data_IF_584768280812
#
_entry.id   IF_584768280812
#
_cell.length_a   1.000
_cell.length_b   1.000
_cell.length_c   1.000
_cell.angle_alpha   90.00
_cell.angle_beta   90.00
_cell.angle_gamma   90.00
#
_symmetry.space_group_name_H-M   'P 1'
#
loop_
_entity.id
_entity.type
_entity.pdbx_description
1 polymer ?
#
# COMPACT_ATOMS: atom_id res chain seq x y z
N UNK A 1 -3.71 24.98 1.75
CA UNK A 1 -1.74 25.23 2.59
C UNK A 1 -2.40 23.97 2.68
N UNK A 2 -1.38 23.10 2.59
CA UNK A 2 -0.97 21.77 2.47
C UNK A 2 0.12 21.54 4.11
N UNK A 3 0.41 22.80 4.71
CA UNK A 3 1.82 23.27 5.45
C UNK A 3 0.75 23.80 6.93
N UNK A 4 0.76 23.01 7.74
CA UNK A 4 0.23 23.34 8.90
C UNK A 4 1.38 24.51 9.80
N UNK A 5 0.59 25.83 9.54
CA UNK A 5 1.09 26.97 10.02
C UNK A 5 1.76 27.19 11.48
N UNK A 6 1.88 25.95 12.36
CA UNK A 6 2.18 26.26 14.15
C UNK A 6 3.58 25.25 14.02
N UNK A 7 3.38 23.61 13.15
CA UNK A 7 4.62 23.26 12.66
C UNK A 7 5.98 22.47 11.19
N UNK A 8 5.42 23.66 10.80
CA UNK A 8 5.84 23.87 9.39
C UNK A 8 6.26 22.74 8.68
N UNK A 9 5.30 21.24 8.77
CA UNK A 9 5.07 20.58 8.60
C UNK A 9 3.54 20.27 8.13
N UNK A 10 3.93 19.35 7.00
CA UNK A 10 2.75 19.12 5.89
C UNK A 10 1.97 18.17 6.28
N UNK A 11 1.00 18.95 6.16
CA UNK A 11 0.01 18.19 7.28
C UNK A 11 -1.74 17.99 6.37
N UNK A 12 -1.84 17.23 5.31
CA UNK A 12 -2.43 16.55 4.68
C UNK A 12 -4.18 15.95 5.09
N UNK A 13 -4.21 15.52 6.43
CA UNK A 13 -5.24 15.24 7.41
C UNK A 13 -6.76 15.93 7.63
N UNK A 14 -6.04 17.54 7.95
CA UNK A 14 -7.51 18.01 7.77
C UNK A 14 -7.57 18.46 6.65
N UNK A 15 -7.10 18.43 5.45
CA UNK A 15 -7.99 18.40 3.96
C UNK A 15 -8.63 17.07 4.03
N UNK A 16 -7.97 15.94 4.15
CA UNK A 16 -8.47 14.92 3.81
C UNK A 16 -9.96 14.70 4.33
N UNK A 17 -10.03 15.45 5.94
CA UNK A 17 -10.98 14.95 6.95
C UNK A 17 -12.35 15.94 6.09
N UNK A 18 -11.99 16.69 5.80
CA UNK A 18 -13.40 18.06 4.89
C UNK A 18 -13.56 17.55 4.00
N UNK A 19 -12.43 16.55 2.65
CA UNK A 19 -13.00 15.91 2.03
C UNK A 19 -13.97 14.69 1.95
N UNK A 20 -13.81 14.00 3.44
CA UNK A 20 -14.64 13.42 3.61
C UNK A 20 -15.90 13.38 3.81
N UNK A 21 -16.03 14.38 4.76
CA UNK A 21 -17.30 15.08 5.18
C UNK A 21 -18.19 16.04 3.84
N UNK A 22 -17.48 16.43 3.49
CA UNK A 22 -17.95 16.52 1.83
C UNK A 22 -18.63 16.07 0.95
N UNK A 23 -17.68 14.76 0.99
CA UNK A 23 -18.71 13.76 0.11
C UNK A 23 -19.12 12.69 0.65
N UNK A 24 -19.65 12.96 1.77
CA UNK A 24 -20.72 11.99 2.88
C UNK A 24 -20.28 10.47 2.94
N UNK A 25 -18.94 10.50 2.80
CA UNK A 25 -18.15 9.28 3.10
C UNK A 25 -17.52 8.65 4.37
N UNK A 26 -18.08 9.59 6.07
CA UNK A 26 -17.80 9.10 7.02
C UNK A 26 -17.95 8.18 7.55
N UNK A 27 -19.19 7.44 7.18
CA UNK A 27 -19.45 6.01 7.57
C UNK A 27 -19.01 5.30 6.66
N UNK A 28 -18.16 5.42 5.94
CA UNK A 28 -17.43 4.26 4.89
C UNK A 28 -16.09 4.49 4.95
N UNK A 29 -15.53 6.15 5.14
CA UNK A 29 -13.51 5.65 5.45
C UNK A 29 -13.19 6.11 6.89
N UNK A 30 -12.56 5.11 7.24
CA UNK A 30 -12.23 5.47 8.48
C UNK A 30 -10.57 5.95 8.20
N UNK A 31 -10.34 6.73 8.54
CA UNK A 31 -8.84 7.69 8.48
C UNK A 31 -7.99 6.75 10.18
N UNK A 32 -6.52 6.26 9.92
CA UNK A 32 -6.22 5.75 11.06
C UNK A 32 -4.64 6.23 10.80
N UNK A 33 -4.56 7.60 11.99
CA UNK A 33 -2.99 7.94 12.00
C UNK A 33 -2.19 7.69 12.32
N UNK A 34 -1.51 6.51 12.27
CA UNK A 34 -0.08 5.85 12.05
C UNK A 34 0.46 5.62 11.21
N UNK A 35 1.69 4.96 11.64
CA UNK A 35 2.84 4.32 10.78
C UNK A 35 2.20 2.84 10.26
N UNK A 36 1.94 2.49 9.11
CA UNK A 36 1.61 1.16 8.43
C UNK A 36 2.26 0.10 9.04
N UNK A 37 3.55 0.14 9.38
CA UNK A 37 3.82 -1.32 10.47
C UNK A 37 3.34 -1.16 12.06
N UNK A 38 2.83 0.22 12.31
CA UNK A 38 2.64 -0.15 14.00
C UNK A 38 0.78 -0.45 13.78
N UNK A 39 0.10 0.37 12.73
CA UNK A 39 -0.96 -0.47 12.59
C UNK A 39 -1.21 -2.07 11.80
N UNK A 40 -0.62 -2.54 11.19
CA UNK A 40 -0.53 -3.89 10.77
C UNK A 40 -0.21 -4.74 11.86
N UNK A 41 0.38 -4.85 12.37
CA UNK A 41 0.87 -5.43 13.57
C UNK A 41 -0.43 -5.83 14.96
N UNK A 42 -1.26 -4.68 15.12
CA UNK A 42 -2.24 -4.96 15.13
C UNK A 42 -3.71 -5.32 14.83
N UNK A 43 -3.24 -5.43 13.49
CA UNK A 43 -4.81 -5.83 12.33
C UNK A 43 -4.94 -7.21 12.18
N UNK A 44 -6.16 -7.46 12.44
CA UNK A 44 -6.69 -9.05 12.73
C UNK A 44 -7.58 -9.34 11.36
N UNK A 45 -8.08 -8.39 10.75
CA UNK A 45 -9.21 -8.43 9.96
C UNK A 45 -8.27 -8.80 8.23
N UNK A 46 -9.05 -9.94 7.83
CA UNK A 46 -8.49 -10.25 6.66
C UNK A 46 -8.75 -8.98 5.60
N UNK A 47 -7.75 -8.54 5.06
CA UNK A 47 -8.53 -7.44 3.48
C UNK A 47 -8.61 -8.47 1.98
N UNK A 48 -9.58 -7.45 1.07
CA UNK A 48 -9.96 -8.16 -0.26
C UNK A 48 -9.27 -7.33 -0.77
N UNK A 49 -8.44 -6.30 -0.60
CA UNK A 49 -8.07 -5.18 -1.15
C UNK A 49 -7.17 -4.34 -0.06
N UNK A 50 -5.51 -4.57 -0.78
CA UNK A 50 -4.79 -3.36 -0.34
C UNK A 50 -4.36 -2.41 -1.37
N UNK A 51 -4.16 -1.28 -1.31
CA UNK A 51 -3.94 -0.41 -2.27
C UNK A 51 -2.45 0.09 -1.59
N UNK A 52 -1.24 0.21 -1.82
CA UNK A 52 0.05 0.87 -1.62
C UNK A 52 -0.01 2.00 -2.15
N UNK A 53 -0.35 3.02 -1.82
CA UNK A 53 0.13 4.66 -2.73
C UNK A 53 0.96 5.22 -1.54
N UNK A 54 1.94 5.02 -0.85
CA UNK A 54 2.96 5.50 0.30
C UNK A 54 4.07 5.70 -0.08
N UNK A 55 5.10 6.20 0.24
CA UNK A 55 6.48 7.17 0.32
C UNK A 55 7.42 5.93 -0.84
N UNK A 56 7.62 7.05 -1.25
CA UNK A 56 8.91 6.75 -2.67
C UNK A 56 10.20 6.10 -2.36
N UNK A 57 10.41 5.99 -1.14
CA UNK A 57 11.67 5.42 -0.43
C UNK A 57 11.48 4.03 -0.33
N UNK A 58 12.51 3.33 -1.19
CA UNK A 58 12.99 1.69 -1.16
C UNK A 58 12.18 1.24 0.62
N UNK A 59 12.96 1.85 1.54
CA UNK A 59 12.43 1.54 2.88
C UNK A 59 11.08 1.81 3.15
N UNK A 60 10.62 2.59 2.84
CA UNK A 60 8.85 2.79 2.99
C UNK A 60 8.34 1.83 2.40
N UNK A 61 8.29 1.93 1.09
CA UNK A 61 7.20 1.10 0.56
C UNK A 61 7.99 -0.80 0.56
N UNK A 62 8.69 -1.25 0.82
CA UNK A 62 9.33 -2.16 1.39
C UNK A 62 8.24 -2.29 2.94
N UNK A 63 8.32 -1.39 4.02
CA UNK A 63 7.60 -1.77 5.08
C UNK A 63 6.22 -1.87 4.60
N UNK A 64 5.72 -1.37 3.83
CA UNK A 64 3.93 -1.21 3.27
C UNK A 64 3.94 -2.43 3.20
N UNK A 65 4.89 -2.81 2.27
CA UNK A 65 4.70 -4.43 1.04
C UNK A 65 4.65 -5.68 2.20
N UNK A 66 5.95 -5.78 3.24
CA UNK A 66 5.95 -6.85 4.28
C UNK A 66 4.60 -6.34 5.41
N UNK A 67 4.21 -5.32 5.71
CA UNK A 67 3.67 -5.46 6.95
C UNK A 67 2.33 -5.94 6.61
N UNK A 68 1.65 -5.30 5.09
CA UNK A 68 0.15 -5.42 4.88
C UNK A 68 -0.12 -6.93 3.50
N UNK A 69 1.16 -7.46 3.29
CA UNK A 69 0.71 -8.24 2.24
C UNK A 69 0.24 -9.67 2.71
N UNK A 70 0.84 -10.10 3.74
CA UNK A 70 -0.03 -11.06 4.64
C UNK A 70 -1.08 -11.28 5.55
N UNK A 71 -2.18 -10.26 5.32
CA UNK A 71 -3.59 -9.64 5.43
C UNK A 71 -4.24 -9.43 4.30
N UNK A 72 -4.02 -9.79 3.00
CA UNK A 72 -4.79 -9.82 1.99
C UNK A 72 -5.19 -11.41 2.08
N UNK A 73 -6.76 -11.22 2.26
CA UNK A 73 -7.07 -13.03 1.82
C UNK A 73 -6.74 -13.38 0.57
N UNK A 74 -6.54 -15.04 0.36
CA UNK A 74 -6.75 -15.36 -0.95
C UNK A 74 -7.70 -15.05 -1.54
N UNK A 75 -7.32 -14.48 -2.94
CA UNK A 75 -8.39 -13.72 -4.44
C UNK A 75 -8.30 -12.73 -4.04
N UNK A 76 -7.53 -12.08 -2.55
CA UNK A 76 -8.07 -10.46 -2.72
C UNK A 76 -6.89 -10.11 -3.83
N UNK A 77 -6.80 -8.57 -3.56
CA UNK A 77 -5.84 -7.74 -4.60
C UNK A 77 -4.63 -7.10 -3.68
N UNK A 78 -3.25 -7.36 -4.18
CA UNK A 78 -2.47 -6.06 -3.94
C UNK A 78 -2.03 -5.09 -5.03
N UNK A 79 -2.78 -3.77 -4.62
CA UNK A 79 -2.51 -2.31 -5.78
C UNK A 79 -1.46 -1.93 -5.59
N UNK A 80 -0.20 -1.81 -6.32
CA UNK A 80 0.63 -0.60 -6.17
C UNK A 80 0.97 0.55 -7.12
N UNK A 81 0.89 1.63 -7.20
CA UNK A 81 1.11 2.99 -7.38
C UNK A 81 2.16 3.02 -7.89
N UNK A 82 2.19 4.29 -9.00
CA UNK A 82 3.81 4.57 -9.45
C UNK A 82 4.67 3.37 -10.05
N UNK A 83 4.45 2.48 -10.83
CA UNK A 83 5.15 1.84 -11.34
C UNK A 83 5.52 2.51 -12.79
N UNK A 84 7.17 2.75 -12.28
CA UNK A 84 8.08 3.44 -13.46
C UNK A 84 8.71 2.34 -14.00
N UNK A 85 9.30 2.02 -15.60
CA UNK A 85 10.07 1.27 -15.81
C UNK A 85 11.19 1.96 -16.33
N UNK A 86 10.95 3.55 -16.57
CA UNK A 86 12.26 3.99 -16.64
C UNK A 86 12.54 4.90 -15.46
N UNK A 87 13.70 5.14 -15.42
CA UNK A 87 13.81 5.71 -13.91
C UNK A 87 13.60 7.06 -14.34
N UNK A 88 13.96 7.93 -15.76
CA UNK A 88 13.85 8.94 -15.72
C UNK A 88 12.39 9.73 -15.50
N UNK A 89 11.11 8.43 -15.54
CA UNK A 89 10.13 9.24 -15.14
C UNK A 89 9.29 9.04 -14.02
N UNK A 90 10.15 8.04 -12.80
CA UNK A 90 9.68 7.98 -11.47
C UNK A 90 10.90 7.42 -10.71
N UNK A 91 10.23 7.58 -9.29
CA UNK A 91 10.78 6.52 -8.32
C UNK A 91 10.97 5.44 -8.46
N UNK A 92 11.91 4.39 -8.18
CA UNK A 92 12.04 2.97 -8.93
C UNK A 92 11.56 2.07 -7.57
N UNK A 93 11.32 2.44 -6.39
CA UNK A 93 11.09 1.81 -5.13
C UNK A 93 9.70 1.00 -5.12
N UNK A 94 8.51 1.88 -5.46
CA UNK A 94 7.40 0.43 -6.26
C UNK A 94 7.47 -0.45 -6.85
N UNK A 95 8.10 -0.34 -8.39
CA UNK A 95 8.30 -1.09 -8.72
C UNK A 95 9.30 -2.21 -8.37
N UNK A 96 10.36 -2.37 -7.43
CA UNK A 96 10.64 -3.45 -6.97
C UNK A 96 10.13 -3.91 -6.58
N UNK A 97 9.52 -3.43 -5.33
CA UNK A 97 7.86 -4.30 -4.42
C UNK A 97 7.63 -5.12 -5.42
N UNK A 98 6.62 -4.43 -6.97
CA UNK A 98 5.97 -4.71 -7.57
C UNK A 98 7.01 -6.30 -7.79
N UNK A 99 8.03 -6.31 -7.97
CA UNK A 99 9.05 -7.53 -8.33
C UNK A 99 9.00 -8.18 -7.44
N UNK A 100 9.59 -7.89 -6.59
CA UNK A 100 9.43 -8.59 -4.98
C UNK A 100 7.99 -9.58 -5.00
N UNK A 101 7.01 -8.65 -5.10
CA UNK A 101 5.55 -9.86 -4.68
C UNK A 101 5.60 -10.36 -5.72
N UNK A 102 5.57 -10.15 -7.42
CA UNK A 102 5.43 -11.60 -8.58
C UNK A 102 6.73 -12.84 -8.23
N UNK A 103 7.51 -12.46 -7.55
CA UNK A 103 8.52 -13.55 -7.32
C UNK A 103 8.06 -13.89 -5.88
N UNK A 104 8.04 -13.61 -5.08
CA UNK A 104 7.20 -13.99 -3.81
C UNK A 104 6.27 -15.04 -3.47
N UNK A 105 5.74 -15.60 -4.89
CA UNK A 105 5.05 -17.01 -4.80
C UNK A 105 3.67 -16.41 -4.49
N UNK A 106 3.54 -15.45 -3.69
CA UNK A 106 2.03 -15.07 -2.79
C UNK A 106 1.19 -14.67 -3.65
N UNK A 107 1.47 -13.94 -5.16
CA UNK A 107 0.67 -13.24 -6.10
C UNK A 107 0.82 -13.85 -7.09
N UNK A 108 -0.25 -13.80 -8.10
CA UNK A 108 0.15 -14.04 -9.73
C UNK A 108 -0.36 -12.44 -10.29
N UNK A 109 0.62 -11.89 -10.98
CA UNK A 109 0.20 -10.54 -11.88
C UNK A 109 -1.00 -10.64 -12.41
N UNK A 110 -1.35 -9.28 -12.55
CA UNK A 110 -2.65 -9.65 -13.50
C UNK A 110 -2.50 -8.13 -14.61
N UNK A 111 -1.03 -7.66 -14.14
CA UNK A 111 -0.36 -6.67 -15.33
C UNK A 111 -0.73 -5.31 -14.59
N UNK A 112 -0.72 -4.14 -15.57
CA UNK A 112 -0.57 -3.02 -15.50
C UNK A 112 -1.77 -2.37 -15.98
N UNK A 113 -2.22 -1.16 -15.03
CA UNK A 113 -3.17 -0.35 -15.35
C UNK A 113 -2.32 1.32 -15.74
N UNK A 114 -2.04 1.57 -16.76
CA UNK A 114 -1.11 2.28 -16.77
C UNK A 114 0.14 2.31 -15.73
N UNK A 115 0.60 3.20 -14.73
CA UNK A 115 1.42 2.67 -13.43
C UNK A 115 0.89 2.30 -12.39
N UNK A 116 -0.45 1.51 -12.13
CA UNK A 116 -0.92 0.93 -11.05
C UNK A 116 -0.43 -0.48 -11.52
N UNK A 117 0.16 -1.36 -10.74
CA UNK A 117 0.23 -2.88 -10.82
C UNK A 117 -1.02 -3.26 -10.00
N UNK A 118 -1.72 -4.66 -10.52
CA UNK A 118 -2.43 -4.96 -10.14
C UNK A 118 -2.24 -6.84 -9.92
N UNK A 119 -2.32 -7.29 -8.51
CA UNK A 119 -1.75 -8.47 -8.37
C UNK A 119 -2.62 -9.33 -7.14
N UNK A 120 -2.97 -10.44 -7.84
CA UNK A 120 -3.99 -10.93 -6.75
C UNK A 120 -3.58 -12.24 -6.48
N UNK A 121 -3.93 -12.31 -4.97
CA UNK A 121 -3.31 -13.04 -3.91
C UNK A 121 -3.48 -15.01 -4.37
N UNK A 122 -2.49 -15.46 -4.49
CA UNK A 122 -3.13 -17.25 -4.84
C UNK A 122 -4.05 -17.42 -4.04
N UNK A 123 -4.91 -18.31 -4.33
CA UNK A 123 -5.85 -19.27 -3.45
C UNK A 123 -5.25 -20.36 -3.38
N UNK A 124 -5.00 -21.20 -1.76
CA UNK A 124 -4.01 -22.29 -1.40
C UNK A 124 -2.32 -21.85 -1.89
N UNK A 125 -2.09 -20.95 -1.88
CA UNK A 125 -0.57 -20.46 -1.70
C UNK A 125 -0.04 -20.83 -0.25
N UNK A 126 0.60 -21.56 -0.07
CA UNK A 126 1.17 -21.65 1.34
C UNK A 126 3.02 -20.28 1.44
N UNK A 127 2.21 -19.95 2.43
CA UNK A 127 3.74 -18.71 2.68
C UNK A 127 4.43 -19.52 2.36
N UNK A 128 6.10 -19.23 2.08
CA UNK A 128 7.43 -19.56 2.56
C UNK A 128 7.59 -19.22 4.03
N UNK A 129 7.83 -20.05 4.81
CA UNK A 129 8.03 -20.37 5.76
C UNK A 129 9.10 -19.39 6.63
N UNK A 130 9.84 -18.86 5.40
CA UNK A 130 11.12 -17.96 5.24
C UNK A 130 11.29 -16.53 4.85
N UNK A 131 10.07 -15.81 4.84
CA UNK A 131 10.41 -14.38 4.29
C UNK A 131 11.57 -13.92 6.02
N UNK A 132 12.42 -13.42 5.43
CA UNK A 132 13.52 -12.78 6.51
C UNK A 132 12.19 -11.35 7.39
N UNK A 133 11.90 -11.06 8.81
CA UNK A 133 11.93 -10.26 8.95
C UNK A 133 12.80 -9.00 9.05
#
# INVERSE_FOLDING_TARGET
DLIDARTGRIDTFTTFRRTLEAAGLEDTVVPIVSSSRVVARAWATPQSLVFIDGGHTFEAAFTDYTAWAGHIMPGGYLLIHDIFFDPAEGGQAPRHIYQLACRSGLFEDRGLVQTLAVLQRRIGGHLPADLPL
#
